data_IF_108265908164
#
_entry.id   IF_108265908164
#
_cell.length_a   1.000
_cell.length_b   1.000
_cell.length_c   1.000
_cell.angle_alpha   90.00
_cell.angle_beta   90.00
_cell.angle_gamma   90.00
#
_symmetry.space_group_name_H-M   'P 1'
#
loop_
_entity.id
_entity.type
_entity.pdbx_description
1 polymer ?
#
# COMPACT_ATOMS: atom_id res chain seq x y z
N UNK A 1 0.16 -4.29 9.02
CA UNK A 1 0.67 -3.36 10.51
C UNK A 1 0.25 -2.38 10.05
N UNK A 2 0.17 -1.23 11.09
CA UNK A 2 -0.09 0.04 11.17
C UNK A 2 1.01 0.63 12.42
N UNK A 3 2.62 0.48 12.31
CA UNK A 3 2.99 0.61 13.70
C UNK A 3 3.16 1.96 13.54
N UNK A 4 3.50 2.81 12.86
CA UNK A 4 3.23 4.61 13.18
C UNK A 4 2.53 5.21 13.78
N UNK A 5 1.54 4.78 14.02
CA UNK A 5 0.13 5.15 14.54
C UNK A 5 0.15 4.64 16.06
N UNK A 6 -0.78 5.24 16.78
CA UNK A 6 -1.12 5.19 18.15
C UNK A 6 -2.63 6.00 18.88
N UNK A 7 -3.00 4.96 19.23
CA UNK A 7 -4.33 5.38 20.00
C UNK A 7 -3.91 5.98 21.41
N UNK A 8 -5.14 7.16 21.61
CA UNK A 8 -5.14 7.81 22.75
C UNK A 8 -5.03 6.70 23.84
N UNK A 9 -5.53 5.82 23.88
CA UNK A 9 -6.29 4.91 25.43
C UNK A 9 -4.91 3.78 25.22
N UNK A 10 -3.85 4.04 24.39
CA UNK A 10 -2.77 2.12 24.63
C UNK A 10 -1.87 2.62 25.68
N UNK A 11 -1.43 1.22 26.22
CA UNK A 11 -0.32 1.39 27.12
C UNK A 11 1.11 2.20 26.44
N UNK A 12 0.79 2.64 25.40
CA UNK A 12 1.92 3.22 24.56
C UNK A 12 2.05 4.70 24.93
N UNK A 13 0.85 5.22 24.32
CA UNK A 13 0.58 6.54 24.53
C UNK A 13 0.66 6.67 26.25
N UNK A 14 0.24 6.28 27.12
CA UNK A 14 0.40 6.60 28.44
C UNK A 14 1.75 6.75 29.04
N UNK A 15 2.55 5.96 28.34
CA UNK A 15 4.13 5.86 28.67
C UNK A 15 4.76 6.96 28.47
N UNK A 16 4.43 7.50 26.68
CA UNK A 16 5.42 8.18 25.88
C UNK A 16 3.84 9.25 25.27
N UNK A 17 3.33 9.89 26.01
CA UNK A 17 2.46 10.75 25.28
C UNK A 17 3.44 11.88 23.91
N UNK A 18 4.75 12.52 24.38
CA UNK A 18 5.76 13.00 23.83
C UNK A 18 6.12 12.74 22.35
N UNK A 19 5.70 11.00 22.24
CA UNK A 19 6.33 10.34 21.36
C UNK A 19 4.90 10.79 20.33
N UNK A 20 3.67 11.28 20.38
CA UNK A 20 3.21 11.42 19.29
C UNK A 20 3.12 12.85 18.62
N UNK A 21 2.70 13.27 17.36
CA UNK A 21 2.81 14.80 17.11
C UNK A 21 1.68 15.02 17.24
N UNK A 22 1.62 16.41 17.89
CA UNK A 22 0.73 16.54 18.74
C UNK A 22 1.07 18.37 19.05
N UNK A 23 -0.02 19.21 18.85
CA UNK A 23 -0.20 20.42 18.95
C UNK A 23 -0.47 20.87 20.27
N UNK A 24 0.56 21.75 21.04
CA UNK A 24 0.57 22.22 22.46
C UNK A 24 -1.15 22.86 22.28
N UNK A 25 -0.94 23.08 23.90
CA UNK A 25 -2.00 24.04 24.15
C UNK A 25 -3.71 24.27 23.77
N UNK A 26 -4.01 23.31 22.65
CA UNK A 26 -4.93 22.98 21.72
C UNK A 26 -5.79 21.93 22.14
N UNK A 27 -7.25 21.89 21.94
CA UNK A 27 -7.85 20.45 21.23
C UNK A 27 -6.75 19.33 20.10
N UNK A 28 -7.00 18.32 20.67
CA UNK A 28 -6.35 17.76 20.11
C UNK A 28 -7.19 16.80 18.52
N UNK A 29 -7.02 16.94 17.46
CA UNK A 29 -7.96 16.28 16.28
C UNK A 29 -7.43 14.80 16.55
N UNK A 30 -8.36 14.09 16.32
CA UNK A 30 -8.14 12.73 16.32
C UNK A 30 -8.99 11.86 14.81
N UNK A 31 -7.55 11.71 14.14
CA UNK A 31 -8.35 11.02 12.80
C UNK A 31 -8.69 9.36 12.45
N UNK A 32 -9.47 8.85 13.11
CA UNK A 32 -10.05 7.64 13.05
C UNK A 32 -9.33 7.16 14.60
N UNK A 33 -9.79 8.37 15.46
CA UNK A 33 -9.39 7.78 17.23
C UNK A 33 -7.77 7.33 17.62
N UNK A 34 -6.89 7.97 16.33
CA UNK A 34 -5.65 7.68 16.48
C UNK A 34 -4.70 9.19 15.85
N UNK A 35 -3.71 8.90 16.47
CA UNK A 35 -2.60 9.76 16.04
C UNK A 35 -1.26 9.58 15.17
N UNK A 36 -0.37 10.28 15.06
CA UNK A 36 0.73 9.52 14.22
C UNK A 36 2.18 9.89 15.02
N UNK A 37 2.93 8.48 15.25
CA UNK A 37 3.92 8.86 16.04
C UNK A 37 5.08 9.84 15.40
N UNK A 38 5.82 10.20 16.54
CA UNK A 38 6.64 11.74 15.25
C UNK A 38 8.29 10.36 15.23
N UNK A 39 8.31 10.14 13.88
CA UNK A 39 9.78 9.67 13.42
C UNK A 39 10.66 10.64 13.08
N UNK A 40 10.46 12.01 13.54
CA UNK A 40 11.50 12.58 13.53
C UNK A 40 12.71 12.90 15.24
N UNK A 41 11.83 12.17 15.43
CA UNK A 41 12.18 11.57 16.87
C UNK A 41 13.12 9.98 17.02
N UNK A 42 14.36 9.70 16.81
CA UNK A 42 15.14 8.26 17.00
C UNK A 42 14.14 7.35 17.59
N UNK A 43 14.11 8.06 19.06
CA UNK A 43 13.60 6.73 19.99
C UNK A 43 12.21 5.99 19.53
N UNK A 44 11.34 6.74 18.86
CA UNK A 44 10.07 6.40 18.04
C UNK A 44 10.49 5.63 16.57
N UNK A 45 11.80 5.78 16.23
CA UNK A 45 12.13 4.95 14.94
C UNK A 45 12.62 3.49 15.41
N UNK A 46 13.16 3.67 16.76
CA UNK A 46 13.50 2.63 17.30
C UNK A 46 12.71 1.81 17.68
N UNK A 47 11.23 2.21 18.48
CA UNK A 47 10.11 1.80 18.26
C UNK A 47 9.62 1.18 17.63
N UNK A 48 9.22 2.07 16.39
CA UNK A 48 8.68 1.52 15.45
C UNK A 48 9.25 0.07 14.81
N UNK A 49 10.85 0.20 14.44
CA UNK A 49 11.72 -1.01 14.00
C UNK A 49 11.19 -1.97 15.03
N UNK A 50 11.11 -1.84 16.12
CA UNK A 50 11.20 -3.52 16.84
C UNK A 50 9.77 -4.21 17.28
N UNK A 51 8.87 -3.18 16.29
CA UNK A 51 7.42 -3.89 15.86
C UNK A 51 7.69 -4.98 15.23
N UNK A 52 8.61 -4.68 14.08
CA UNK A 52 8.60 -5.49 12.94
C UNK A 52 9.47 -6.70 13.38
N UNK A 53 10.89 -6.06 13.98
CA UNK A 53 11.59 -7.16 15.11
C UNK A 53 11.08 -8.31 16.13
N UNK A 54 9.91 -7.36 16.81
CA UNK A 54 9.15 -8.94 17.69
C UNK A 54 8.55 -9.69 17.02
N UNK A 55 7.78 -9.05 15.45
CA UNK A 55 6.84 -9.78 15.17
C UNK A 55 7.84 -10.93 14.19
N UNK A 56 8.41 -10.32 13.68
CA UNK A 56 10.26 -11.86 12.84
C UNK A 56 10.59 -12.84 14.00
N UNK A 57 10.36 -12.01 15.30
CA UNK A 57 11.17 -13.06 15.99
C UNK A 57 10.43 -14.32 16.94
N UNK A 58 8.93 -13.67 16.50
CA UNK A 58 8.05 -15.04 17.57
C UNK A 58 7.24 -15.30 16.35
N UNK A 59 7.40 -15.04 14.89
CA UNK A 59 6.70 -15.22 13.68
C UNK A 59 8.19 -16.04 12.65
N UNK A 60 8.84 -16.49 12.17
CA UNK A 60 9.75 -16.54 11.51
C UNK A 60 9.43 -16.64 10.31
N UNK A 61 8.29 -17.44 10.20
CA UNK A 61 7.51 -17.51 9.04
C UNK A 61 6.60 -16.50 7.95
N UNK A 62 6.69 -15.49 8.77
CA UNK A 62 6.13 -14.40 8.28
C UNK A 62 6.95 -13.90 6.70
N UNK A 63 5.69 -14.15 5.87
CA UNK A 63 6.69 -14.39 4.44
C UNK A 63 5.87 -12.63 3.28
N UNK A 64 5.40 -11.76 4.11
CA UNK A 64 5.12 -10.54 3.51
C UNK A 64 4.71 -9.30 4.90
N UNK A 65 4.47 -8.35 4.19
CA UNK A 65 3.86 -7.60 5.35
C UNK A 65 2.97 -6.22 4.11
N UNK A 66 1.87 -5.71 4.91
CA UNK A 66 1.46 -4.94 4.29
C UNK A 66 1.36 -3.82 5.28
N UNK A 67 2.83 -2.89 4.81
CA UNK A 67 2.72 -1.52 5.75
C UNK A 67 1.67 -0.45 5.87
N UNK A 68 0.57 0.23 6.52
CA UNK A 68 -0.43 1.58 6.56
C UNK A 68 0.51 1.90 7.54
N UNK A 69 -0.42 3.31 7.63
CA UNK A 69 -0.50 4.45 8.11
C UNK A 69 -1.90 5.07 7.90
N UNK A 70 -3.10 4.80 8.58
CA UNK A 70 -4.33 5.29 7.87
C UNK A 70 -4.59 7.07 8.30
N UNK A 71 -3.36 7.56 8.70
CA UNK A 71 -4.21 8.99 9.71
C UNK A 71 -2.70 9.96 8.67
N UNK A 72 -3.68 10.82 8.33
CA UNK A 72 -2.81 12.32 7.97
C UNK A 72 -1.69 13.41 9.40
N UNK A 73 -0.89 13.39 9.26
CA UNK A 73 -0.34 14.39 10.13
C UNK A 73 -1.08 15.78 10.22
N UNK A 74 -2.03 15.91 10.93
CA UNK A 74 -3.59 17.53 11.35
C UNK A 74 -2.51 18.15 12.42
N UNK A 75 -1.99 17.62 12.93
CA UNK A 75 -1.84 18.04 14.60
C UNK A 75 -0.27 18.53 14.51
N UNK A 76 0.24 19.53 13.52
CA UNK A 76 2.05 19.67 12.87
C UNK A 76 2.30 20.76 14.19
N UNK A 77 3.08 19.45 14.93
CA UNK A 77 3.98 19.96 15.92
C UNK A 77 4.85 19.05 16.43
N UNK A 78 6.24 18.85 16.14
CA UNK A 78 6.48 17.94 17.19
C UNK A 78 7.25 18.21 18.95
N UNK A 79 6.45 17.40 19.66
CA UNK A 79 7.69 17.61 20.89
C UNK A 79 9.02 17.49 20.80
N UNK A 80 9.54 16.70 19.94
CA UNK A 80 11.41 16.31 19.88
C UNK A 80 12.16 17.32 19.01
N UNK A 81 11.20 18.08 17.55
CA UNK A 81 12.10 19.05 17.18
C UNK A 81 12.01 20.63 18.08
N UNK A 82 11.05 21.12 19.24
CA UNK A 82 10.92 21.91 19.65
C UNK A 82 11.22 23.54 18.97
N UNK A 83 12.23 24.08 18.82
CA UNK A 83 12.43 24.83 18.05
C UNK A 83 12.50 24.87 16.49
N UNK A 84 12.62 23.32 16.10
CA UNK A 84 12.84 22.89 14.88
C UNK A 84 11.77 22.56 13.91
N UNK A 85 10.50 23.28 14.32
CA UNK A 85 9.46 22.78 13.38
C UNK A 85 9.07 22.05 12.00
N UNK A 86 9.64 23.84 11.46
CA UNK A 86 9.50 23.96 10.09
C UNK A 86 10.41 22.66 9.54
N UNK A 87 11.03 21.83 10.31
CA UNK A 87 11.68 20.56 9.75
C UNK A 87 10.61 19.24 9.77
N UNK A 88 9.65 19.54 10.49
CA UNK A 88 8.75 17.97 10.94
C UNK A 88 8.71 17.41 9.53
N UNK A 89 8.27 17.48 8.48
CA UNK A 89 8.21 16.99 7.47
C UNK A 89 8.75 16.10 6.96
N UNK A 90 9.94 16.80 6.93
CA UNK A 90 11.15 16.21 5.85
C UNK A 90 11.81 15.34 6.91
N UNK A 91 12.19 15.75 8.18
CA UNK A 91 12.70 14.71 9.34
C UNK A 91 11.45 13.78 9.86
N UNK A 92 10.30 13.60 9.51
CA UNK A 92 9.31 12.81 9.56
C UNK A 92 9.66 11.43 8.55
N UNK A 93 9.66 11.90 7.21
CA UNK A 93 9.81 11.18 6.46
C UNK A 93 11.04 10.42 5.78
N UNK A 94 12.28 11.64 6.65
CA UNK A 94 13.31 10.57 6.71
C UNK A 94 13.32 9.34 7.57
N UNK A 95 12.99 9.71 8.92
CA UNK A 95 12.85 8.86 10.12
C UNK A 95 12.09 7.65 9.78
N UNK A 96 11.01 7.45 8.40
CA UNK A 96 10.20 6.60 8.25
C UNK A 96 11.26 5.65 7.07
N UNK A 97 12.08 6.32 6.37
CA UNK A 97 13.29 5.60 5.48
C UNK A 97 14.15 4.90 6.34
N UNK A 98 14.61 5.64 7.40
CA UNK A 98 15.47 4.46 8.10
C UNK A 98 15.11 3.58 8.75
N UNK A 99 14.25 3.54 9.49
CA UNK A 99 13.54 2.44 10.09
C UNK A 99 13.37 1.12 8.57
N UNK A 100 12.97 1.42 7.46
CA UNK A 100 12.38 1.02 6.75
C UNK A 100 13.62 -0.13 5.76
N UNK A 101 15.07 1.12 5.80
CA UNK A 101 16.41 0.80 5.84
C UNK A 101 16.78 -0.48 6.52
N UNK A 102 16.74 -0.19 8.10
CA UNK A 102 16.57 -1.14 8.82
C UNK A 102 15.74 -2.72 8.39
N UNK A 103 14.43 -2.40 8.32
CA UNK A 103 13.77 -3.87 8.30
C UNK A 103 14.38 -4.21 7.08
N UNK A 104 14.64 -3.20 5.68
CA UNK A 104 15.05 -4.62 4.65
C UNK A 104 16.46 -5.18 4.76
N UNK A 105 17.31 -4.16 5.61
CA UNK A 105 18.64 -4.30 5.72
C UNK A 105 18.67 -5.94 6.52
N UNK A 106 17.67 -6.09 7.23
CA UNK A 106 17.91 -7.26 8.77
C UNK A 106 16.71 -8.42 7.71
N UNK A 107 16.01 -8.07 6.90
CA UNK A 107 14.96 -9.01 6.39
C UNK A 107 14.74 -8.86 4.74
N UNK A 108 15.79 -8.91 3.81
CA UNK A 108 15.63 -8.75 3.03
C UNK A 108 14.57 -9.30 2.02
N UNK A 109 14.79 -10.39 1.82
CA UNK A 109 13.43 -11.51 1.67
C UNK A 109 12.00 -11.63 1.64
N UNK A 110 11.86 -10.39 2.85
CA UNK A 110 10.26 -10.22 3.08
C UNK A 110 9.99 -8.86 2.49
N UNK A 111 9.46 -9.22 1.15
CA UNK A 111 8.64 -8.17 0.69
C UNK A 111 7.48 -7.62 1.28
N UNK A 112 7.16 -6.31 1.30
CA UNK A 112 6.77 -5.48 1.63
C UNK A 112 5.62 -4.39 0.37
N UNK A 113 4.51 -4.08 0.64
CA UNK A 113 3.42 -3.13 0.18
C UNK A 113 3.12 -1.92 0.98
N UNK A 114 3.28 -1.16 0.30
CA UNK A 114 3.09 0.15 1.02
C UNK A 114 1.46 0.45 0.80
N UNK A 115 0.92 1.28 1.98
CA UNK A 115 -0.49 1.27 2.36
C UNK A 115 -0.57 2.74 3.08
N UNK A 116 -1.62 3.81 2.69
CA UNK A 116 -1.54 4.76 3.68
C UNK A 116 -3.17 4.93 3.11
N UNK A 117 -4.11 4.69 3.30
CA UNK A 117 -5.52 5.03 2.97
C UNK A 117 -5.42 4.63 1.59
N UNK A 118 -4.69 4.04 0.80
CA UNK A 118 -4.23 3.24 -0.31
C UNK A 118 -3.14 4.26 -0.70
N UNK A 119 -3.04 5.14 -1.90
CA UNK A 119 -1.55 5.18 -2.63
C UNK A 119 -0.82 7.02 -1.72
N UNK A 120 -1.32 7.33 -1.07
CA UNK A 120 -1.01 8.44 -0.61
C UNK A 120 0.52 9.06 -0.32
N UNK A 121 1.46 7.71 0.08
CA UNK A 121 2.94 8.19 -0.03
C UNK A 121 3.30 7.14 -1.26
N UNK A 122 2.75 6.81 -2.32
CA UNK A 122 3.54 6.15 -3.16
C UNK A 122 4.85 7.27 -3.80
N UNK A 123 5.78 7.26 -4.27
CA UNK A 123 7.21 7.79 -4.88
C UNK A 123 8.08 7.19 -4.88
N UNK A 124 9.44 7.29 -5.92
CA UNK A 124 9.99 6.61 -6.03
C UNK A 124 11.30 5.82 -5.13
N UNK A 125 11.45 6.67 -3.56
CA UNK A 125 12.22 6.49 -2.55
C UNK A 125 11.34 5.67 -2.30
N UNK A 126 10.24 5.42 -1.88
CA UNK A 126 9.73 4.41 -1.26
C UNK A 126 9.83 2.66 -2.18
N UNK A 127 9.89 2.90 -3.65
CA UNK A 127 10.02 1.52 -3.68
C UNK A 127 11.36 0.86 -3.88
N UNK A 128 12.58 1.47 -2.56
CA UNK A 128 13.48 0.84 -2.89
C UNK A 128 13.53 0.10 -1.69
N UNK A 129 12.08 0.00 -0.68
CA UNK A 129 11.97 -0.85 0.57
C UNK A 129 10.59 -1.41 0.58
N UNK A 130 9.89 -1.29 -0.56
CA UNK A 130 8.62 -1.74 -0.79
C UNK A 130 8.58 -2.34 -2.55
N UNK A 131 8.20 -3.38 -2.23
CA UNK A 131 7.65 -3.96 -3.76
C UNK A 131 6.72 -3.50 -4.33
N UNK A 132 5.68 -3.04 -3.92
CA UNK A 132 4.29 -2.79 -4.74
C UNK A 132 3.80 -1.36 -3.60
N UNK A 133 3.20 -1.15 -3.94
CA UNK A 133 1.80 -0.33 -3.82
C UNK A 133 -0.01 -1.09 -3.89
N UNK A 134 -0.37 -0.36 -2.37
CA UNK A 134 -1.92 -0.32 -2.47
C UNK A 134 -2.20 0.91 -3.22
N UNK A 135 -2.96 1.18 -4.43
CA UNK A 135 -3.01 1.76 -5.02
C UNK A 135 -3.89 2.84 -4.75
N UNK A 136 -5.48 2.12 -4.01
CA UNK A 136 -6.23 2.80 -4.02
C UNK A 136 -7.19 1.91 -2.70
N UNK A 137 -7.89 2.08 -1.67
CA UNK A 137 -8.74 1.63 -0.99
C UNK A 137 -10.13 1.54 -1.78
N UNK A 138 -10.56 2.42 -2.73
CA UNK A 138 -11.67 2.09 -3.45
C UNK A 138 -11.32 1.00 -4.46
N UNK A 139 -11.67 -0.31 -4.55
CA UNK A 139 -11.79 -1.32 -5.33
C UNK A 139 -13.51 -1.64 -6.17
N UNK A 140 -14.03 -0.44 -6.56
CA UNK A 140 -14.60 -0.66 -7.18
C UNK A 140 -14.32 -0.64 -8.77
N UNK A 141 -14.31 -1.63 -9.22
CA UNK A 141 -13.61 -1.77 -10.90
C UNK A 141 -13.73 -1.17 -11.90
N UNK A 142 -14.80 -0.45 -11.96
CA UNK A 142 -15.12 0.50 -12.43
C UNK A 142 -14.04 2.67 -12.32
N UNK A 143 -14.04 2.17 -11.00
CA UNK A 143 -13.49 3.52 -10.50
C UNK A 143 -11.90 2.90 -10.75
N UNK A 144 -11.32 1.51 -10.69
CA UNK A 144 -10.05 1.62 -10.51
C UNK A 144 -9.64 1.20 -12.31
N UNK A 145 -10.16 1.26 -13.04
CA UNK A 145 -9.70 1.20 -14.47
C UNK A 145 -9.22 2.41 -14.68
N UNK A 146 -9.92 3.86 -14.15
CA UNK A 146 -8.84 5.26 -13.69
C UNK A 146 -8.26 5.40 -13.07
N UNK A 147 -8.00 4.66 -11.33
CA UNK A 147 -7.15 4.29 -10.76
C UNK A 147 -5.83 3.79 -11.07
N UNK A 148 -5.99 2.59 -11.65
CA UNK A 148 -4.64 2.05 -12.20
C UNK A 148 -4.54 2.28 -13.59
N UNK A 149 -5.06 3.19 -14.62
CA UNK A 149 -4.69 3.81 -15.75
C UNK A 149 -3.80 5.08 -15.08
N UNK A 150 -4.18 5.88 -14.09
CA UNK A 150 -3.51 7.07 -13.52
C UNK A 150 -1.81 6.82 -13.02
N UNK A 151 -2.01 5.71 -12.34
CA UNK A 151 -0.98 5.44 -11.52
C UNK A 151 0.50 4.46 -12.25
N UNK A 152 -0.47 3.84 -13.63
CA UNK A 152 0.72 3.04 -14.97
C UNK A 152 1.17 4.58 -15.47
N UNK A 153 0.92 5.85 -15.41
CA UNK A 153 1.90 6.75 -16.09
C UNK A 153 3.10 7.24 -15.59
N UNK A 154 3.37 6.69 -13.43
CA UNK A 154 4.17 6.74 -12.66
C UNK A 154 5.17 5.72 -12.48
N UNK A 155 4.16 4.63 -12.49
CA UNK A 155 4.74 3.05 -11.77
C UNK A 155 4.57 1.95 -12.41
N UNK A 156 5.40 0.72 -12.94
CA UNK A 156 4.97 -0.18 -13.60
C UNK A 156 4.01 -1.22 -12.92
N UNK A 157 3.53 -1.84 -14.01
CA UNK A 157 2.47 -2.87 -13.51
C UNK A 157 3.00 -3.81 -11.88
N UNK A 158 4.19 -4.15 -11.98
CA UNK A 158 4.29 -4.84 -11.06
C UNK A 158 4.62 -4.19 -9.77
N UNK A 159 4.59 -2.73 -9.51
CA UNK A 159 4.95 -2.08 -8.43
C UNK A 159 3.41 -1.73 -8.34
N UNK A 160 2.16 -2.56 -8.66
CA UNK A 160 0.69 -2.01 -8.85
C UNK A 160 -0.17 -3.07 -8.26
N UNK A 161 -0.69 -3.03 -6.75
CA UNK A 161 -2.08 -4.33 -6.31
C UNK A 161 -3.55 -3.94 -6.98
N UNK A 162 -3.67 -4.69 -7.03
CA UNK A 162 -5.40 -4.62 -7.67
C UNK A 162 -5.84 -5.59 -7.05
N UNK A 163 -7.09 -6.02 -6.20
CA UNK A 163 -7.96 -7.34 -5.90
C UNK A 163 -9.40 -6.97 -6.36
N UNK A 164 -9.34 -8.19 -6.35
CA UNK A 164 -11.29 -8.89 -6.70
C UNK A 164 -11.59 -8.64 -5.63
N UNK A 165 -12.73 -7.83 -5.58
CA UNK A 165 -13.26 -7.71 -3.99
C UNK A 165 -14.99 -7.69 -4.07
N UNK A 166 -15.54 -7.69 -2.82
CA UNK A 166 -17.21 -7.64 -2.66
C UNK A 166 -17.76 -6.05 -3.45
N UNK A 167 -17.10 -5.53 -3.50
CA UNK A 167 -17.49 -4.01 -3.51
C UNK A 167 -17.88 -3.81 -5.28
N UNK A 168 -18.97 -3.06 -5.63
CA UNK A 168 -19.57 -3.17 -6.65
C UNK A 168 -20.02 -4.73 -7.38
N UNK A 169 -20.75 -5.01 -6.75
CA UNK A 169 -21.34 -6.42 -6.67
C UNK A 169 -22.48 -6.61 -7.57
N UNK A 170 -22.83 -5.12 -8.71
CA UNK A 170 -23.59 -5.28 -9.73
C UNK A 170 -23.06 -5.58 -10.88
N UNK A 171 -20.99 -5.59 -10.80
CA UNK A 171 -20.39 -5.86 -11.64
C UNK A 171 -19.93 -7.44 -11.56
N UNK A 172 -20.10 -8.59 -13.14
CA UNK A 172 -19.77 -9.32 -13.24
C UNK A 172 -18.17 -9.77 -12.31
N UNK A 173 -18.17 -10.83 -12.08
CA UNK A 173 -16.88 -11.82 -11.74
C UNK A 173 -15.98 -11.24 -12.84
N UNK A 174 -16.05 -11.58 -13.91
CA UNK A 174 -15.07 -11.19 -15.28
C UNK A 174 -14.35 -9.64 -15.15
N UNK A 175 -15.63 -9.14 -15.16
CA UNK A 175 -14.62 -7.59 -15.46
C UNK A 175 -14.35 -7.58 -14.16
N UNK A 176 -14.37 -7.67 -13.15
CA UNK A 176 -13.68 -7.44 -11.50
C UNK A 176 -12.27 -7.92 -11.84
N UNK A 177 -12.04 -8.91 -12.29
CA UNK A 177 -11.04 -9.89 -12.34
C UNK A 177 -10.16 -9.30 -13.80
N UNK A 178 -10.65 -9.29 -14.53
CA UNK A 178 -10.16 -8.20 -15.72
C UNK A 178 -9.75 -7.04 -15.57
N UNK A 179 -9.90 -6.32 -14.92
CA UNK A 179 -9.13 -4.90 -14.27
C UNK A 179 -8.40 -5.08 -13.19
N UNK A 180 -8.59 -6.28 -12.69
CA UNK A 180 -7.42 -6.33 -11.11
C UNK A 180 -6.37 -7.13 -12.18
N UNK A 181 -6.36 -7.88 -13.24
CA UNK A 181 -5.37 -8.95 -14.27
C UNK A 181 -4.53 -7.64 -14.89
N UNK A 182 -4.77 -6.67 -14.82
CA UNK A 182 -3.59 -5.36 -15.37
C UNK A 182 -2.31 -5.04 -14.91
N UNK A 183 -2.76 -5.71 -12.78
CA UNK A 183 -1.76 -5.47 -12.47
C UNK A 183 -1.67 -6.65 -11.63
N UNK A 184 -0.84 -6.41 -10.75
CA UNK A 184 -0.66 -7.73 -9.65
C UNK A 184 -1.88 -8.16 -9.40
N UNK A 185 -2.29 -9.29 -9.48
CA UNK A 185 -3.95 -9.50 -9.49
C UNK A 185 -3.94 -10.49 -8.00
N UNK A 186 -4.95 -10.10 -6.86
CA UNK A 186 -5.31 -10.90 -5.74
C UNK A 186 -6.63 -10.84 -5.49
N UNK A 187 -7.12 -11.58 -4.60
CA UNK A 187 -8.76 -11.96 -4.03
C UNK A 187 -8.40 -11.14 -3.12
N UNK A 188 -9.69 -10.29 -2.53
CA UNK A 188 -10.24 -10.07 -1.04
C UNK A 188 -11.30 -10.17 -1.12
N UNK A 189 -12.00 -11.45 -0.88
CA UNK A 189 -13.72 -11.60 -0.91
C UNK A 189 -13.62 -12.60 -0.52
N UNK A 190 -14.60 -12.71 0.20
CA UNK A 190 -15.07 -14.13 1.28
C UNK A 190 -15.37 -15.41 -0.26
N UNK A 191 -14.82 -16.46 -0.10
CA UNK A 191 -15.24 -17.37 -1.09
C UNK A 191 -16.66 -17.89 -1.06
N UNK A 192 -17.02 -18.10 0.32
CA UNK A 192 -18.56 -18.51 0.31
C UNK A 192 -19.25 -17.37 -0.24
N UNK A 193 -19.10 -16.46 -0.19
CA UNK A 193 -20.06 -15.19 -1.38
C UNK A 193 -20.15 -15.46 -3.12
N UNK A 194 -19.60 -16.45 -3.29
CA UNK A 194 -19.11 -16.43 -5.06
C UNK A 194 -20.36 -17.90 -5.32
N UNK A 195 -20.79 -18.20 -5.96
CA UNK A 195 -21.49 -19.18 -7.13
C UNK A 195 -20.55 -20.04 -7.14
N UNK A 196 -20.67 -21.30 -7.58
CA UNK A 196 -20.15 -22.15 -8.31
C UNK A 196 -19.43 -21.74 -9.50
N UNK A 197 -19.80 -20.89 -10.66
CA UNK A 197 -19.71 -20.56 -11.62
C UNK A 197 -18.39 -19.75 -11.93
N UNK A 198 -18.67 -18.84 -10.44
CA UNK A 198 -17.81 -17.40 -10.31
C UNK A 198 -16.84 -17.78 -9.32
N UNK A 199 -16.50 -19.24 -8.87
CA UNK A 199 -15.53 -19.77 -8.09
C UNK A 199 -14.64 -19.88 -9.58
N UNK A 200 -15.05 -21.18 -10.27
CA UNK A 200 -14.68 -21.50 -11.31
C UNK A 200 -13.97 -21.07 -12.37
N UNK A 201 -14.98 -20.03 -12.74
CA UNK A 201 -13.96 -18.82 -13.68
C UNK A 201 -12.63 -18.06 -12.79
N UNK A 202 -13.15 -17.65 -11.28
CA UNK A 202 -11.83 -16.95 -10.61
C UNK A 202 -10.71 -17.98 -10.24
N UNK A 203 -11.02 -19.24 -10.56
CA UNK A 203 -9.58 -20.20 -11.03
C UNK A 203 -8.79 -20.33 -12.17
N UNK A 204 -9.87 -20.16 -13.48
CA UNK A 204 -9.58 -20.46 -14.16
C UNK A 204 -8.78 -19.02 -14.51
N UNK A 205 -9.24 -17.81 -14.08
CA UNK A 205 -8.76 -16.47 -14.70
C UNK A 205 -7.29 -16.30 -13.64
N UNK A 206 -6.83 -16.73 -12.65
CA UNK A 206 -5.42 -16.86 -11.70
C UNK A 206 -4.93 -17.73 -12.69
N UNK A 207 -5.37 -18.82 -13.19
CA UNK A 207 -4.33 -19.77 -13.98
C UNK A 207 -3.79 -19.19 -15.00
N UNK A 208 -4.74 -18.30 -16.02
CA UNK A 208 -4.72 -17.37 -17.01
C UNK A 208 -3.45 -16.36 -16.69
N UNK A 209 -3.65 -15.54 -16.06
CA UNK A 209 -2.79 -14.34 -14.67
C UNK A 209 -1.35 -15.24 -14.71
N UNK A 210 -1.19 -16.37 -14.00
CA UNK A 210 0.20 -16.62 -13.62
C UNK A 210 0.71 -16.94 -15.39
N UNK A 211 0.16 -17.47 -16.37
CA UNK A 211 0.90 -17.54 -17.48
C UNK A 211 1.10 -16.45 -18.40
N UNK A 212 0.39 -15.37 -18.17
CA UNK A 212 0.61 -14.16 -18.29
C UNK A 212 1.67 -12.90 -17.89
N UNK A 213 1.77 -13.41 -16.56
CA UNK A 213 2.31 -12.57 -15.07
C UNK A 213 4.12 -12.30 -15.75
N UNK A 214 4.76 -13.00 -16.62
CA UNK A 214 6.20 -12.40 -17.06
C UNK A 214 5.64 -11.64 -18.34
N UNK A 215 4.44 -10.94 -18.86
CA UNK A 215 4.45 -9.96 -19.47
C UNK A 215 4.20 -8.80 -19.13
N UNK A 216 3.23 -9.29 -18.21
CA UNK A 216 2.64 -7.97 -17.19
C UNK A 216 3.46 -7.45 -16.32
N UNK A 217 4.15 -7.91 -15.43
CA UNK A 217 5.27 -7.72 -14.32
C UNK A 217 6.57 -6.89 -15.14
N UNK A 218 6.61 -7.63 -15.71
CA UNK A 218 8.40 -7.52 -16.43
C UNK A 218 8.39 -6.99 -18.01
N UNK A 219 7.14 -7.06 -18.72
CA UNK A 219 7.10 -6.28 -20.27
C UNK A 219 7.24 -5.27 -20.26
N UNK A 220 6.85 -4.58 -21.52
CA UNK A 220 6.91 -3.62 -21.83
C UNK A 220 5.10 -3.04 -22.28
N UNK A 221 4.73 -1.74 -21.19
CA UNK A 221 3.34 -1.61 -20.89
C UNK A 221 3.34 -0.51 -22.38
N UNK A 222 2.09 -0.69 -23.36
CA UNK A 222 1.52 0.62 -23.89
C UNK A 222 0.21 0.32 -23.68
N UNK A 223 -0.47 2.14 -24.06
CA UNK A 223 -1.53 2.65 -23.63
C UNK A 223 -1.96 2.79 -25.07
N UNK A 224 -3.24 1.72 -25.17
CA UNK A 224 -4.27 1.96 -26.76
C UNK A 224 -5.03 3.06 -26.69
N UNK A 225 -5.96 2.80 -25.40
CA UNK A 225 -7.06 3.68 -25.84
C UNK A 225 -7.07 4.07 -24.59
N UNK A 226 -7.63 5.41 -24.01
CA UNK A 226 -7.36 6.39 -22.69
C UNK A 226 -8.95 5.72 -22.26
N UNK A 227 -9.45 5.68 -21.03
CA UNK A 227 -10.97 5.11 -20.48
C UNK A 227 -11.37 6.84 -20.36
N UNK A 228 -10.85 7.98 -20.31
CA UNK A 228 -10.93 9.43 -20.47
C UNK A 228 -11.53 10.15 -21.85
N UNK A 229 -11.59 8.94 -22.87
CA UNK A 229 -11.96 9.51 -24.58
C UNK A 229 -12.73 8.59 -24.84
N UNK A 230 -13.48 7.78 -23.80
CA UNK A 230 -14.84 6.70 -24.22
C UNK A 230 -14.85 5.79 -23.06
N UNK A 231 -16.00 5.10 -23.27
CA UNK A 231 -16.16 4.26 -22.66
C UNK A 231 -15.63 2.59 -22.77
N UNK A 232 -14.41 2.72 -23.12
CA UNK A 232 -12.82 1.58 -24.07
C UNK A 232 -12.08 1.85 -22.99
N UNK A 233 -11.29 1.16 -22.42
CA UNK A 233 -9.85 0.90 -22.37
C UNK A 233 -8.81 -0.08 -22.77
N UNK A 234 -7.76 0.52 -22.95
CA UNK A 234 -6.55 -0.61 -23.75
C UNK A 234 -5.50 -0.15 -23.24
N UNK A 235 -5.07 -1.52 -22.52
CA UNK A 235 -3.45 -1.89 -22.60
C UNK A 235 -2.52 -3.10 -23.30
N UNK A 236 -1.59 -2.59 -23.63
CA UNK A 236 -0.95 -3.74 -24.62
C UNK A 236 0.41 -4.09 -23.51
N UNK A 237 0.90 -5.28 -22.97
CA UNK A 237 1.58 -5.72 -22.54
C UNK A 237 3.23 -6.66 -23.71
N UNK A 238 4.21 -6.22 -24.04
CA UNK A 238 5.13 -7.19 -24.78
C UNK A 238 6.18 -7.56 -24.04
N UNK A 239 5.83 -8.70 -23.72
CA UNK A 239 7.46 -9.71 -23.23
C UNK A 239 8.37 -9.19 -23.94
N UNK A 240 9.58 -8.94 -23.02
CA UNK A 240 10.75 -8.66 -23.30
C UNK A 240 11.86 -9.37 -24.45
N UNK A 241 11.36 -10.84 -24.50
CA UNK A 241 11.49 -11.57 -25.27
C UNK A 241 10.91 -11.80 -26.79
N UNK A 242 9.90 -10.79 -27.00
CA UNK A 242 9.59 -10.32 -27.95
C UNK A 242 8.45 -11.80 -28.81
N UNK A 243 8.20 -12.52 -27.98
CA UNK A 243 7.31 -13.88 -28.41
C UNK A 243 6.18 -13.57 -28.02
N UNK A 244 5.87 -13.02 -27.21
CA UNK A 244 4.54 -12.80 -26.42
C UNK A 244 4.15 -11.52 -25.92
N UNK A 245 2.71 -11.05 -27.07
CA UNK A 245 1.95 -9.96 -26.43
C UNK A 245 0.76 -10.12 -25.98
#
# INVERSE_FOLDING_TARGET
IEPEMVNPKSELFEKHPDWAIMLPNRDTYYYRNQLVLDLSNPKVQDYVYSVVENIMKENPEVAFFKWDCNSPITNIYSPYLKNKQGQLYIDHVRGIYNVLKRVKENYPDVPMMLCSGGGARCDYEALKYFTEFWCSDNTDPVERIYIQWGFSQFFPAKAMDAHVTSWNKATSVKFRTDVASMCKLGFDIGLKELTADELAYSQTAVANWKRLQNAIMDGDQYRLVSPYEGNHMALNYVSKDTNKA
#
